data_IF_012568161443
#
_entry.id   IF_012568161443
#
_cell.length_a   1.000
_cell.length_b   1.000
_cell.length_c   1.000
_cell.angle_alpha   90.00
_cell.angle_beta   90.00
_cell.angle_gamma   90.00
#
_symmetry.space_group_name_H-M   'P 1'
#
loop_
_entity.id
_entity.type
_entity.pdbx_description
1 polymer ?
#
# COMPACT_ATOMS: atom_id res chain seq x y z
N UNK A 1 -17.48 -4.77 -1.06
CA UNK A 1 -16.71 -4.09 -2.50
C UNK A 1 -16.75 -5.66 -3.09
N UNK A 2 -16.76 -4.87 -4.53
CA UNK A 2 -16.57 -6.00 -5.43
C UNK A 2 -15.36 -7.39 -5.34
N UNK A 3 -15.58 -8.34 -4.86
CA UNK A 3 -13.79 -9.07 -4.91
C UNK A 3 -13.08 -9.12 -6.67
N UNK A 4 -13.75 -8.99 -7.29
CA UNK A 4 -13.49 -9.20 -8.77
C UNK A 4 -12.25 -7.83 -9.21
N UNK A 5 -12.84 -6.91 -8.61
CA UNK A 5 -12.22 -5.43 -8.52
C UNK A 5 -10.72 -5.18 -7.55
N UNK A 6 -10.88 -5.73 -6.50
CA UNK A 6 -9.41 -6.13 -6.03
C UNK A 6 -8.66 -6.94 -6.57
N UNK A 7 -8.86 -8.20 -6.81
CA UNK A 7 -8.37 -9.35 -7.81
C UNK A 7 -7.21 -8.34 -8.79
N UNK A 8 -8.32 -8.09 -9.37
CA UNK A 8 -7.78 -7.39 -10.82
C UNK A 8 -6.29 -6.31 -10.54
N UNK A 9 -6.48 -5.35 -9.10
CA UNK A 9 -5.58 -4.64 -8.75
C UNK A 9 -4.06 -5.15 -8.20
N UNK A 10 -4.49 -6.80 -7.59
CA UNK A 10 -3.36 -7.39 -7.51
C UNK A 10 -2.88 -7.91 -8.53
N UNK A 11 -3.43 -8.35 -9.69
CA UNK A 11 -2.80 -8.70 -11.03
C UNK A 11 -1.99 -7.30 -11.04
N UNK A 12 -2.35 -6.35 -11.42
CA UNK A 12 -2.03 -5.19 -11.82
C UNK A 12 -0.97 -4.83 -11.42
N UNK A 13 -0.42 -5.09 -9.72
CA UNK A 13 0.41 -4.34 -8.94
C UNK A 13 1.69 -5.44 -8.89
N UNK A 14 1.21 -6.88 -9.14
CA UNK A 14 2.09 -7.47 -9.04
C UNK A 14 2.89 -7.81 -10.55
N UNK A 15 2.38 -7.94 -11.26
CA UNK A 15 3.26 -7.23 -13.01
C UNK A 15 4.15 -5.77 -12.73
N UNK A 16 3.36 -4.74 -11.82
CA UNK A 16 4.04 -3.69 -11.80
C UNK A 16 5.53 -4.21 -11.10
N UNK A 17 5.45 -5.02 -10.15
CA UNK A 17 6.65 -5.51 -8.79
C UNK A 17 7.78 -6.25 -10.44
N UNK A 18 6.96 -7.69 -10.84
CA UNK A 18 7.70 -7.75 -11.67
C UNK A 18 8.90 -7.14 -13.08
N UNK A 19 8.33 -6.13 -13.49
CA UNK A 19 8.87 -5.56 -14.40
C UNK A 19 9.65 -4.45 -13.38
N UNK A 20 9.83 -4.03 -12.18
CA UNK A 20 10.11 -3.37 -11.93
C UNK A 20 11.60 -4.64 -11.15
N UNK A 21 11.55 -5.70 -10.37
CA UNK A 21 12.53 -6.54 -10.40
C UNK A 21 13.49 -6.67 -11.64
N UNK A 22 12.50 -6.95 -13.32
CA UNK A 22 13.36 -6.87 -14.24
C UNK A 22 14.34 -5.99 -14.25
N UNK A 23 14.12 -4.76 -14.27
CA UNK A 23 15.06 -3.47 -14.50
C UNK A 23 15.94 -3.34 -13.69
N UNK A 24 16.09 -3.90 -12.23
CA UNK A 24 16.78 -4.23 -10.99
C UNK A 24 17.66 -5.21 -11.52
N UNK A 25 17.63 -6.56 -11.99
CA UNK A 25 18.36 -7.70 -12.36
C UNK A 25 19.11 -6.61 -13.97
N UNK A 26 18.55 -6.49 -14.96
CA UNK A 26 19.14 -5.79 -15.93
C UNK A 26 20.19 -4.81 -15.58
N UNK A 27 19.80 -3.59 -14.81
CA UNK A 27 20.70 -2.64 -14.52
C UNK A 27 22.25 -3.63 -13.54
N UNK A 28 21.83 -4.73 -12.80
CA UNK A 28 22.76 -5.24 -12.22
C UNK A 28 23.48 -6.05 -12.82
N UNK A 29 23.17 -6.86 -14.11
CA UNK A 29 23.91 -7.88 -14.83
C UNK A 29 24.58 -6.67 -15.92
N UNK A 30 24.47 -5.19 -16.59
CA UNK A 30 25.03 -4.26 -16.99
C UNK A 30 26.59 -3.85 -16.11
N UNK A 31 25.87 -3.57 -14.73
CA UNK A 31 27.06 -3.27 -13.65
C UNK A 31 28.17 -4.97 -13.86
N UNK A 32 27.48 -5.64 -13.34
CA UNK A 32 28.45 -7.05 -13.50
C UNK A 32 29.78 -7.38 -14.46
N UNK A 33 28.82 -6.93 -16.09
CA UNK A 33 29.58 -7.40 -17.12
C UNK A 33 30.12 -6.11 -17.34
N UNK A 34 30.08 -4.86 -17.20
CA UNK A 34 30.95 -4.12 -16.90
C UNK A 34 32.18 -4.00 -16.43
N UNK A 35 32.31 -4.49 -15.37
CA UNK A 35 33.29 -4.58 -14.31
C UNK A 35 34.19 -5.43 -14.06
N UNK A 36 33.06 -6.38 -14.06
CA UNK A 36 34.03 -7.95 -14.15
C UNK A 36 34.60 -8.33 -15.70
N UNK A 37 33.97 -8.42 -16.60
CA UNK A 37 34.49 -9.01 -17.79
C UNK A 37 35.66 -8.12 -18.26
N UNK A 38 36.35 -8.63 -18.86
CA UNK A 38 37.85 -8.50 -18.82
C UNK A 38 37.30 -7.76 -20.60
N UNK A 39 38.30 -6.66 -21.00
CA UNK A 39 38.13 -5.66 -22.64
C UNK A 39 38.39 -6.36 -23.60
N UNK A 40 39.23 -7.63 -23.16
CA UNK A 40 39.26 -8.70 -24.60
C UNK A 40 38.31 -9.53 -25.03
N UNK A 41 37.05 -9.22 -24.29
CA UNK A 41 35.77 -9.82 -24.71
C UNK A 41 34.76 -8.53 -25.64
N UNK A 42 34.89 -9.11 -27.32
CA UNK A 42 34.33 -8.11 -28.04
C UNK A 42 32.90 -8.12 -27.54
N UNK A 43 32.13 -8.96 -26.69
CA UNK A 43 31.05 -9.22 -26.75
C UNK A 43 30.41 -8.22 -25.50
N UNK A 44 31.43 -7.78 -24.84
CA UNK A 44 30.94 -7.07 -23.17
C UNK A 44 30.37 -5.60 -23.98
N UNK A 45 30.66 -4.86 -24.93
CA UNK A 45 29.76 -3.50 -25.33
C UNK A 45 28.46 -3.82 -25.75
N UNK A 46 28.17 -5.00 -26.62
CA UNK A 46 26.63 -5.03 -26.90
C UNK A 46 26.00 -6.01 -26.63
N UNK A 47 26.39 -6.33 -25.41
CA UNK A 47 25.71 -6.77 -23.81
C UNK A 47 25.42 -5.84 -22.90
N UNK A 48 26.12 -5.37 -22.61
CA UNK A 48 25.89 -4.07 -22.23
C UNK A 48 24.94 -2.75 -22.53
N UNK A 49 24.86 -2.80 -24.03
CA UNK A 49 23.88 -2.02 -25.06
C UNK A 49 22.74 -2.53 -24.75
N UNK A 50 22.46 -3.92 -24.87
CA UNK A 50 21.16 -4.87 -25.18
C UNK A 50 20.68 -4.34 -23.37
N UNK A 51 21.23 -4.58 -22.20
CA UNK A 51 21.12 -4.47 -20.89
C UNK A 51 20.05 -2.86 -20.72
N UNK A 52 21.21 -2.31 -21.02
CA UNK A 52 20.46 -0.66 -21.73
C UNK A 52 19.15 -0.23 -21.78
N UNK A 53 19.23 -1.00 -23.48
CA UNK A 53 17.63 -0.87 -24.11
C UNK A 53 16.29 -1.71 -23.41
N UNK A 54 16.92 -2.77 -22.98
CA UNK A 54 16.20 -3.46 -21.97
C UNK A 54 15.62 -2.42 -20.83
N UNK A 55 16.25 -1.97 -20.26
CA UNK A 55 16.14 -1.17 -19.73
C UNK A 55 15.62 0.25 -19.40
N UNK A 56 15.62 0.78 -20.74
CA UNK A 56 14.82 2.14 -21.44
C UNK A 56 13.44 1.47 -21.38
N UNK A 57 13.30 0.36 -22.14
CA UNK A 57 11.58 -0.37 -22.79
C UNK A 57 11.01 -0.44 -21.58
N UNK A 58 11.68 -1.01 -20.14
CA UNK A 58 10.71 -1.63 -19.14
C UNK A 58 10.35 -0.45 -18.20
N UNK A 59 11.89 1.22 -18.19
CA UNK A 59 11.06 2.25 -17.82
C UNK A 59 9.69 2.68 -18.61
N UNK A 60 9.83 2.62 -20.06
CA UNK A 60 8.62 3.31 -20.49
C UNK A 60 7.41 2.66 -20.51
N UNK A 61 7.28 1.58 -20.13
CA UNK A 61 6.29 0.81 -19.70
C UNK A 61 5.99 0.61 -18.43
N UNK A 62 7.05 1.11 -17.40
CA UNK A 62 6.28 1.20 -16.48
C UNK A 62 6.11 2.62 -15.39
N UNK A 63 6.46 3.58 -16.01
CA UNK A 63 5.53 5.24 -15.89
C UNK A 63 4.28 5.37 -16.04
N UNK A 64 3.50 5.03 -17.75
CA UNK A 64 2.25 4.87 -17.38
C UNK A 64 1.47 3.86 -17.02
N UNK A 65 1.89 2.99 -16.09
CA UNK A 65 1.23 1.87 -15.77
C UNK A 65 1.18 2.06 -13.87
N UNK A 66 2.53 2.50 -13.75
CA UNK A 66 2.79 3.49 -12.46
C UNK A 66 1.77 4.05 -11.82
N UNK A 67 1.42 5.42 -12.83
CA UNK A 67 0.68 6.43 -13.24
C UNK A 67 -0.82 5.76 -12.80
N UNK A 68 -1.17 5.20 -13.65
CA UNK A 68 -2.70 4.49 -13.78
C UNK A 68 -3.13 4.13 -12.45
N UNK A 69 -2.06 2.99 -11.89
CA UNK A 69 -2.03 2.82 -10.21
C UNK A 69 -2.32 3.73 -9.03
N UNK A 70 -1.41 4.31 -9.52
CA UNK A 70 -1.61 5.68 -8.31
C UNK A 70 -2.83 6.44 -8.51
N UNK A 71 -3.38 7.00 -9.87
CA UNK A 71 -4.44 7.53 -9.95
C UNK A 71 -5.87 6.76 -9.30
N UNK A 72 -5.56 5.70 -9.84
CA UNK A 72 -6.81 4.34 -9.13
C UNK A 72 -6.51 4.40 -7.68
N UNK A 73 -5.62 4.02 -6.69
CA UNK A 73 -5.37 4.29 -5.49
C UNK A 73 -5.65 5.48 -4.75
N UNK A 74 -5.34 6.57 -5.98
CA UNK A 74 -6.14 7.89 -5.27
C UNK A 74 -7.97 7.94 -5.23
N UNK A 75 -8.40 7.73 -5.74
CA UNK A 75 -9.87 7.35 -6.18
C UNK A 75 -10.45 6.43 -5.39
N UNK A 76 -9.89 5.33 -5.13
CA UNK A 76 -10.31 4.05 -4.70
C UNK A 76 -9.50 3.74 -3.33
N UNK A 77 -8.81 4.50 -2.56
CA UNK A 77 -8.08 3.90 -1.53
C UNK A 77 -8.86 5.01 -0.74
N UNK A 78 -9.19 4.91 0.23
CA UNK A 78 -10.10 5.04 1.32
C UNK A 78 -8.93 6.45 1.82
N UNK A 79 -9.03 7.42 1.68
CA UNK A 79 -7.33 8.47 2.08
C UNK A 79 -7.81 8.01 3.29
N UNK A 80 -6.04 8.48 3.98
CA UNK A 80 -5.79 7.99 5.30
C UNK A 80 -6.89 8.45 6.17
N UNK A 81 -7.52 9.86 5.89
CA UNK A 81 -7.66 10.68 6.52
C UNK A 81 -9.39 10.14 6.93
N UNK A 82 -10.14 9.54 5.96
CA UNK A 82 -10.86 8.95 5.90
C UNK A 82 -11.44 7.91 6.58
N UNK A 83 -10.58 7.05 6.63
CA UNK A 83 -9.79 5.75 7.80
C UNK A 83 -9.94 6.07 9.16
N UNK A 84 -9.11 7.02 9.38
CA UNK A 84 -8.45 8.10 10.39
C UNK A 84 -9.67 8.24 11.46
N UNK A 85 -10.89 9.09 10.27
CA UNK A 85 -12.19 9.65 10.64
C UNK A 85 -13.05 8.80 11.13
N UNK A 86 -13.53 7.63 10.76
CA UNK A 86 -14.12 6.31 10.78
C UNK A 86 -13.69 5.69 12.34
N UNK A 87 -12.40 5.65 12.32
CA UNK A 87 -11.71 4.94 13.49
C UNK A 87 -12.25 6.22 14.76
N UNK A 88 -11.95 7.43 14.58
CA UNK A 88 -12.27 8.26 15.66
C UNK A 88 -13.75 8.54 16.18
N UNK A 89 -14.73 8.52 14.92
CA UNK A 89 -16.18 8.34 15.12
C UNK A 89 -16.50 6.75 16.16
N UNK A 90 -16.18 6.08 15.40
CA UNK A 90 -16.40 4.52 16.14
C UNK A 90 -15.88 4.79 17.61
N UNK A 91 -14.65 5.39 18.11
CA UNK A 91 -14.01 5.41 19.79
C UNK A 91 -14.76 6.71 19.98
N UNK A 92 -15.45 7.62 19.08
CA UNK A 92 -16.06 8.49 20.27
C UNK A 92 -17.72 7.84 20.73
N UNK A 93 -18.14 7.07 19.71
CA UNK A 93 -19.70 6.12 20.09
C UNK A 93 -18.74 5.22 21.41
N UNK A 94 -18.01 4.55 21.35
CA UNK A 94 -17.54 3.65 22.03
C UNK A 94 -17.66 4.30 23.31
N UNK A 95 -16.91 5.65 23.32
CA UNK A 95 -16.88 6.96 24.69
C UNK A 95 -17.96 6.81 25.05
N UNK A 96 -19.30 7.42 24.11
CA UNK A 96 -20.37 7.85 24.55
C UNK A 96 -21.00 6.47 25.21
N UNK A 97 -21.17 5.36 24.39
CA UNK A 97 -22.00 4.50 25.39
C UNK A 97 -21.04 4.32 26.64
N UNK A 98 -20.31 3.87 27.02
CA UNK A 98 -19.67 3.64 28.27
C UNK A 98 -19.84 4.84 29.35
N UNK A 99 -19.84 5.96 28.51
CA UNK A 99 -20.67 6.96 29.88
C UNK A 99 -21.96 7.04 29.92
N UNK A 100 -22.85 6.55 28.69
CA UNK A 100 -24.22 6.35 29.25
C UNK A 100 -24.30 5.32 30.53
N UNK A 101 -23.98 3.90 30.24
CA UNK A 101 -23.73 2.55 31.16
C UNK A 101 -23.26 3.32 32.20
N UNK A 102 -22.63 3.62 32.81
CA UNK A 102 -22.00 4.73 33.58
C UNK A 102 -22.87 5.60 34.35
N UNK A 103 -23.62 6.04 33.70
CA UNK A 103 -24.69 7.09 34.32
C UNK A 103 -26.01 6.55 34.31
N UNK A 104 -26.28 5.37 34.02
CA UNK A 104 -27.30 4.63 34.29
C UNK A 104 -26.81 3.94 35.72
N UNK A 105 -25.63 3.21 35.81
CA UNK A 105 -25.36 2.26 36.57
C UNK A 105 -25.27 3.43 38.52
N UNK A 106 -24.82 4.52 37.97
CA UNK A 106 -24.88 5.94 39.06
C UNK A 106 -25.83 5.82 39.46
N UNK A 107 -27.34 5.99 38.59
CA UNK A 107 -28.44 6.06 38.98
C UNK A 107 -29.51 5.21 39.46
N UNK A 108 -28.88 4.05 39.13
CA UNK A 108 -29.19 2.91 39.89
C UNK A 108 -28.43 2.84 40.84
N UNK A 109 -27.63 3.27 41.38
CA UNK A 109 -26.66 2.88 42.76
C UNK A 109 -27.15 4.01 43.94
N UNK A 110 -27.58 5.42 43.58
CA UNK A 110 -28.49 6.24 44.00
C UNK A 110 -29.85 6.11 44.10
N UNK A 111 -30.56 5.38 43.55
CA UNK A 111 -31.96 5.00 43.75
C UNK A 111 -31.90 3.86 45.23
N UNK A 112 -30.60 2.62 44.94
CA UNK A 112 -30.50 2.07 46.02
C UNK A 112 -30.26 2.27 47.38
N UNK A 113 -29.68 3.43 47.24
CA UNK A 113 -29.00 3.90 49.03
C UNK A 113 -30.72 4.89 49.39
N UNK A 114 -31.08 5.79 48.71
CA UNK A 114 -31.94 6.41 48.89
C UNK A 114 -33.74 5.35 49.27
N UNK A 115 -33.43 4.05 49.11
CA UNK A 115 -34.26 2.87 49.52
C UNK A 115 -33.62 2.09 50.65
N UNK A 116 -32.62 2.43 50.94
CA UNK A 116 -31.97 1.59 52.21
C UNK A 116 -32.11 2.59 53.41
N UNK A 117 -31.97 3.65 52.87
CA UNK A 117 -32.40 5.17 53.98
C UNK A 117 -33.84 5.37 54.32
N UNK A 118 -34.86 4.78 53.81
CA UNK A 118 -36.14 4.93 54.07
C UNK A 118 -36.44 3.79 54.89
#
# INVERSE_FOLDING_TARGET
MDETERTQFKGKFTFLVIILNILIFAIAAAIIVFFIVPESIWLRIPIVIVCIAISIISLAVFIPKYRATKAWLDVHGTTKEERLAQTQKEREEYRARIRAELEEEMREEEMGRKKVEK
#
